data_IF_807765950984
#
_entry.id   IF_807765950984
#
_cell.length_a   1.000
_cell.length_b   1.000
_cell.length_c   1.000
_cell.angle_alpha   90.00
_cell.angle_beta   90.00
_cell.angle_gamma   90.00
#
_symmetry.space_group_name_H-M   'P 1'
#
loop_
_entity.id
_entity.type
_entity.pdbx_description
1 polymer ?
#
# COMPACT_ATOMS: atom_id res chain seq x y z
N UNK A 1 -1.23 -1.47 1.64
CA UNK A 1 -0.06 -1.45 2.80
C UNK A 1 -0.05 -2.49 3.63
N UNK A 2 1.29 -2.93 3.95
CA UNK A 2 1.61 -4.11 5.07
C UNK A 2 1.87 -3.74 6.50
N UNK A 3 1.41 -4.34 7.53
CA UNK A 3 1.26 -4.43 8.59
C UNK A 3 1.51 -5.75 9.66
N UNK A 4 2.53 -5.55 10.61
CA UNK A 4 2.97 -6.80 11.08
C UNK A 4 3.50 -8.11 10.14
N UNK A 5 3.49 -7.61 8.71
CA UNK A 5 4.19 -9.01 8.15
C UNK A 5 2.28 -10.00 7.52
N UNK A 6 1.38 -8.55 7.96
CA UNK A 6 0.12 -9.12 6.88
C UNK A 6 -0.19 -7.73 5.94
N UNK A 7 -1.23 -8.35 4.66
CA UNK A 7 -1.30 -7.10 3.82
C UNK A 7 -2.55 -6.74 4.42
N UNK A 8 -2.65 -5.37 4.56
CA UNK A 8 -4.12 -4.95 5.26
C UNK A 8 -4.87 -4.19 4.26
N UNK A 9 -4.31 -3.47 3.35
CA UNK A 9 -5.03 -2.68 1.87
C UNK A 9 -4.69 -2.97 0.71
N UNK A 10 -4.72 -2.31 -0.29
CA UNK A 10 -4.16 -2.59 -1.50
C UNK A 10 -5.22 -1.27 -2.44
N UNK A 11 -4.80 -0.73 -3.29
CA UNK A 11 -4.96 0.14 -4.51
C UNK A 11 -3.69 0.24 -5.07
N UNK A 12 -5.12 -0.23 -6.87
CA UNK A 12 -3.92 0.10 -7.68
C UNK A 12 -4.61 1.41 -8.27
N UNK A 13 -2.84 2.52 -8.62
CA UNK A 13 -3.25 3.56 -9.12
C UNK A 13 -2.42 3.48 -10.61
N UNK A 14 -3.75 4.05 -11.58
CA UNK A 14 -3.66 4.10 -12.76
C UNK A 14 -2.69 5.14 -12.73
N UNK A 15 -1.90 4.90 -14.53
CA UNK A 15 -0.90 5.97 -14.51
C UNK A 15 -1.74 6.97 -15.25
N UNK A 16 -0.96 8.44 -15.19
CA UNK A 16 -1.28 9.66 -15.94
C UNK A 16 -1.69 9.19 -17.62
N UNK A 17 -2.72 10.22 -18.11
CA UNK A 17 -2.75 9.80 -19.51
C UNK A 17 -1.01 10.20 -20.09
N UNK A 18 -0.66 9.33 -21.40
CA UNK A 18 0.73 9.40 -21.71
C UNK A 18 1.30 9.64 -21.09
N UNK A 19 2.12 9.18 -19.86
CA UNK A 19 2.93 9.18 -18.43
C UNK A 19 3.02 7.67 -17.74
N UNK A 20 4.42 7.70 -17.54
CA UNK A 20 4.81 6.72 -16.54
C UNK A 20 4.27 6.62 -15.22
N UNK A 21 4.55 7.78 -14.62
CA UNK A 21 4.06 7.86 -13.07
C UNK A 21 2.07 8.42 -12.84
N UNK A 22 2.11 8.25 -11.35
CA UNK A 22 0.68 8.43 -11.40
C UNK A 22 0.25 9.78 -11.15
N UNK A 23 1.16 10.46 -11.11
CA UNK A 23 1.15 12.04 -10.90
C UNK A 23 1.93 12.59 -12.69
N UNK A 24 1.69 13.37 -12.93
CA UNK A 24 2.42 14.04 -14.25
C UNK A 24 2.54 16.06 -13.56
N UNK A 25 4.23 15.34 -13.13
CA UNK A 25 4.23 17.01 -12.38
C UNK A 25 4.91 18.55 -13.77
N UNK A 26 5.49 17.49 -14.83
CA UNK A 26 5.30 18.42 -15.94
C UNK A 26 4.47 18.83 -16.77
N UNK A 27 2.84 18.73 -16.70
CA UNK A 27 1.47 19.19 -17.47
C UNK A 27 1.43 20.49 -17.21
N UNK A 28 1.25 21.54 -17.82
CA UNK A 28 0.77 22.85 -17.52
C UNK A 28 -0.49 23.10 -16.77
N UNK A 29 -0.69 21.57 -16.94
CA UNK A 29 -2.41 21.49 -15.86
C UNK A 29 -2.02 20.27 -14.72
N UNK A 30 -2.75 20.19 -13.58
CA UNK A 30 -2.88 18.83 -12.56
C UNK A 30 -3.11 17.67 -13.39
N UNK A 31 -2.83 16.80 -13.38
CA UNK A 31 -2.82 15.49 -14.41
C UNK A 31 -2.31 14.23 -13.91
N UNK A 32 -3.04 13.66 -12.84
CA UNK A 32 -3.29 12.47 -12.17
C UNK A 32 -3.74 11.24 -13.02
N UNK A 33 -3.60 10.23 -13.03
CA UNK A 33 -4.52 8.59 -13.33
C UNK A 33 -5.58 8.62 -11.96
N UNK A 34 -6.26 7.93 -11.87
CA UNK A 34 -7.57 7.62 -11.11
C UNK A 34 -7.00 6.18 -9.95
N UNK A 35 -7.59 5.76 -9.50
CA UNK A 35 -7.60 4.91 -8.67
C UNK A 35 -8.49 3.99 -8.38
N UNK A 36 -8.23 2.49 -7.59
CA UNK A 36 -9.20 1.85 -7.54
C UNK A 36 -8.75 1.12 -6.12
N UNK A 37 -9.35 0.71 -5.22
CA UNK A 37 -9.43 0.27 -3.99
C UNK A 37 -10.18 -0.89 -4.12
N UNK A 38 -9.15 -1.89 -3.64
CA UNK A 38 -9.04 -3.27 -4.09
C UNK A 38 -9.07 -4.43 -2.26
N UNK A 39 -9.97 -4.96 -1.85
CA UNK A 39 -10.04 -5.95 -1.28
C UNK A 39 -8.91 -7.27 -0.96
N UNK A 40 -7.68 -7.24 -0.45
CA UNK A 40 -6.69 -7.69 -0.50
C UNK A 40 -6.52 -9.39 -1.12
N UNK A 41 -7.91 -10.06 -1.13
CA UNK A 41 -8.22 -11.38 -1.67
C UNK A 41 -8.03 -11.09 -3.24
N UNK A 42 -8.56 -9.88 -3.81
CA UNK A 42 -8.61 -9.73 -5.27
C UNK A 42 -7.35 -9.33 -5.70
N UNK A 43 -6.26 -9.31 -5.20
CA UNK A 43 -4.99 -8.95 -5.39
C UNK A 43 -4.43 -9.78 -6.03
N UNK A 44 -3.63 -9.82 -7.28
CA UNK A 44 -3.24 -10.66 -7.61
C UNK A 44 -1.97 -11.57 -6.94
N UNK A 45 -1.75 -12.83 -7.08
CA UNK A 45 -1.29 -13.69 -5.99
C UNK A 45 0.35 -12.83 -6.29
N UNK A 46 0.81 -12.78 -7.21
CA UNK A 46 2.05 -12.48 -7.33
C UNK A 46 2.50 -11.08 -6.39
N UNK A 47 1.48 -10.04 -6.99
CA UNK A 47 1.58 -8.57 -6.30
C UNK A 47 1.86 -9.00 -4.67
N UNK A 48 0.93 -9.37 -4.11
CA UNK A 48 0.84 -9.98 -2.88
C UNK A 48 2.23 -10.51 -1.92
N UNK A 49 2.24 -11.28 -2.95
CA UNK A 49 3.74 -12.28 -2.22
C UNK A 49 5.31 -11.35 -2.54
N UNK A 50 5.50 -10.03 -3.54
CA UNK A 50 6.23 -9.30 -3.67
C UNK A 50 5.98 -8.12 -2.26
N UNK A 51 5.07 -7.74 -2.11
CA UNK A 51 4.95 -6.87 -1.29
C UNK A 51 5.37 -7.37 -0.07
N UNK A 52 4.86 -8.82 0.41
CA UNK A 52 5.13 -9.45 1.79
C UNK A 52 6.59 -9.34 2.11
N UNK A 53 7.39 -10.25 0.73
CA UNK A 53 9.03 -10.77 0.50
C UNK A 53 9.81 -9.21 0.96
N UNK A 54 9.19 -8.08 0.20
CA UNK A 54 10.25 -6.86 -0.05
C UNK A 54 9.72 -5.82 1.77
N UNK A 55 8.66 -6.05 2.31
CA UNK A 55 8.46 -5.47 3.40
C UNK A 55 9.28 -6.21 4.79
N UNK A 56 9.41 -7.83 4.41
CA UNK A 56 10.16 -8.61 5.36
C UNK A 56 11.41 -8.14 5.52
N UNK A 57 12.27 -7.89 4.74
CA UNK A 57 13.26 -7.42 4.50
C UNK A 57 13.97 -6.12 5.76
N UNK A 58 12.55 -5.51 5.74
CA UNK A 58 13.13 -3.99 6.26
C UNK A 58 12.50 -4.49 7.65
N UNK A 59 11.42 -5.38 8.13
CA UNK A 59 10.69 -5.95 9.42
C UNK A 59 9.44 -6.14 9.31
N UNK A 60 8.95 -5.60 10.72
CA UNK A 60 7.28 -6.21 11.06
C UNK A 60 6.75 -5.01 11.29
N UNK A 61 7.15 -3.47 10.55
CA UNK A 61 6.29 -2.39 11.14
C UNK A 61 5.26 -2.00 10.21
N UNK A 62 5.04 -1.25 9.88
CA UNK A 62 3.59 -0.51 8.90
C UNK A 62 4.42 0.31 7.71
N UNK A 63 4.45 -0.55 6.62
CA UNK A 63 4.89 -0.39 5.42
C UNK A 63 3.98 -0.02 4.28
N UNK A 64 3.92 0.77 3.51
CA UNK A 64 3.78 0.64 1.56
C UNK A 64 4.52 0.24 0.85
N UNK A 65 4.01 -0.49 -0.26
CA UNK A 65 5.38 -1.22 -1.03
C UNK A 65 4.53 -0.82 -2.13
N UNK A 66 5.41 -0.28 -3.50
CA UNK A 66 4.96 0.28 -4.66
C UNK A 66 5.41 -0.45 -5.43
N UNK A 67 4.76 -1.05 -6.37
CA UNK A 67 5.18 -2.21 -7.42
C UNK A 67 4.39 -2.06 -8.45
N UNK A 68 4.79 -1.84 -9.31
CA UNK A 68 4.51 -2.48 -10.77
C UNK A 68 4.59 -3.80 -11.52
N UNK A 69 3.26 -4.26 -12.45
CA UNK A 69 3.03 -5.26 -12.80
C UNK A 69 2.84 -5.10 -14.25
N UNK A 70 3.67 -5.78 -14.91
CA UNK A 70 3.86 -6.57 -16.84
C UNK A 70 3.22 -7.78 -16.49
N UNK A 71 2.03 -8.33 -16.92
CA UNK A 71 1.16 -9.46 -16.71
C UNK A 71 1.60 -10.22 -16.07
N UNK A 72 2.63 -11.57 -15.93
CA UNK A 72 3.23 -11.95 -14.95
C UNK A 72 3.96 -11.86 -14.01
N UNK A 73 5.04 -10.53 -14.51
CA UNK A 73 6.42 -9.86 -13.88
C UNK A 73 5.60 -8.78 -12.96
N UNK A 74 6.45 -8.90 -11.45
CA UNK A 74 6.32 -8.00 -10.41
C UNK A 74 7.79 -7.09 -10.53
N UNK A 75 7.70 -5.71 -10.16
CA UNK A 75 8.72 -4.58 -10.17
C UNK A 75 8.12 -4.22 -8.35
N UNK A 76 9.10 -4.59 -7.23
CA UNK A 76 9.14 -3.52 -6.36
C UNK A 76 10.19 -2.38 -6.75
N UNK A 77 9.22 -1.31 -6.49
CA UNK A 77 9.91 0.22 -6.58
C UNK A 77 10.65 0.80 -5.76
N UNK A 78 9.86 0.45 -4.43
CA UNK A 78 10.07 1.81 -3.29
C UNK A 78 9.26 0.90 -2.10
N UNK A 79 9.82 0.38 -0.82
CA UNK A 79 8.91 0.16 0.10
C UNK A 79 9.50 1.62 1.26
N UNK A 80 8.10 1.88 1.70
CA UNK A 80 7.53 3.17 2.55
C UNK A 80 7.49 2.86 3.82
N UNK A 81 8.59 3.71 4.70
CA UNK A 81 8.10 3.09 6.35
C UNK A 81 6.74 4.34 6.87
N UNK A 82 6.43 5.10 5.85
CA UNK A 82 5.06 5.80 6.07
C UNK A 82 4.42 5.71 5.20
N UNK A 83 3.49 4.87 5.11
CA UNK A 83 2.70 5.07 3.73
C UNK A 83 1.64 5.56 3.84
N UNK A 84 1.16 6.39 2.74
CA UNK A 84 -0.65 6.80 2.55
C UNK A 84 -1.91 5.95 2.89
N UNK A 85 -2.56 7.01 3.88
CA UNK A 85 -4.06 5.97 4.36
C UNK A 85 -4.82 7.22 3.73
N UNK A 86 -5.29 7.53 3.06
CA UNK A 86 -6.43 8.75 2.60
C UNK A 86 -7.65 8.28 2.72
N UNK A 87 -8.17 9.47 3.29
CA UNK A 87 -10.26 8.49 2.99
C UNK A 87 -10.87 8.59 1.81
N UNK A 88 -11.32 8.45 1.55
CA UNK A 88 -12.05 7.63 0.10
C UNK A 88 -11.00 6.96 -0.44
N UNK A 89 -9.56 6.71 -0.72
CA UNK A 89 -8.55 6.04 -0.79
C UNK A 89 -8.39 4.78 -0.48
N UNK A 90 -7.19 4.61 -0.07
CA UNK A 90 -6.45 3.29 0.90
C UNK A 90 -7.75 2.97 1.96
N UNK A 91 -8.21 3.88 2.46
CA UNK A 91 -10.06 3.67 3.74
C UNK A 91 -10.82 2.93 2.89
N UNK A 92 -11.20 3.34 1.44
CA UNK A 92 -12.66 3.15 0.50
C UNK A 92 -13.34 1.60 0.88
N UNK A 93 -12.25 0.34 0.75
CA UNK A 93 -13.05 -0.41 1.21
C UNK A 93 -12.50 -1.60 2.95
N UNK A 94 -12.12 -0.94 3.48
CA UNK A 94 -12.19 -1.33 5.52
C UNK A 94 -12.61 -0.55 5.63
N UNK A 95 -12.53 0.91 5.84
CA UNK A 95 -13.24 2.41 6.23
C UNK A 95 -12.72 2.51 7.69
N UNK A 96 -13.52 2.44 8.63
CA UNK A 96 -12.51 2.67 9.87
C UNK A 96 -12.13 1.43 10.77
N UNK A 97 -12.46 0.20 10.10
CA UNK A 97 -11.56 -1.10 10.41
C UNK A 97 -10.07 -1.05 10.11
N UNK A 98 -9.52 -0.47 9.10
CA UNK A 98 -8.19 0.18 8.73
C UNK A 98 -7.47 0.57 9.77
N UNK A 99 -8.13 2.03 10.36
CA UNK A 99 -7.49 2.52 11.42
C UNK A 99 -7.47 1.69 12.58
N UNK A 100 -8.67 0.55 12.67
CA UNK A 100 -8.43 -0.07 14.11
C UNK A 100 -7.45 -0.97 14.04
N UNK A 101 -7.03 -1.89 12.64
CA UNK A 101 -6.30 -2.63 12.69
C UNK A 101 -4.62 -2.21 13.01
N UNK A 102 -4.48 -0.72 12.23
CA UNK A 102 -3.69 -0.01 12.29
C UNK A 102 -2.87 0.05 14.41
N UNK A 103 -3.93 0.85 15.01
CA UNK A 103 -4.10 1.13 16.48
C UNK A 103 -3.94 0.40 17.00
N UNK A 104 -4.74 -1.24 16.80
CA UNK A 104 -4.59 -1.91 17.59
C UNK A 104 -3.06 -2.70 17.61
N UNK A 105 -2.26 -2.95 16.63
CA UNK A 105 -1.06 -3.37 16.31
C UNK A 105 -0.06 -2.10 17.16
N UNK A 106 -0.61 -0.72 17.49
CA UNK A 106 0.73 0.10 18.00
C UNK A 106 0.28 -0.04 19.62
N UNK A 107 -1.10 -0.35 19.99
CA UNK A 107 -1.32 -0.69 21.35
C UNK A 107 -0.78 -1.78 22.04
N UNK A 108 -0.86 -3.05 20.62
CA UNK A 108 -0.04 -4.03 21.70
C UNK A 108 1.72 -4.46 21.30
N UNK A 109 2.20 -3.14 20.98
CA UNK A 109 3.73 -2.67 21.02
C UNK A 109 3.61 -2.26 22.12
N UNK A 110 3.38 -1.21 22.56
CA UNK A 110 3.53 -0.59 23.69
C UNK A 110 3.22 -0.96 25.13
N UNK A 111 2.06 -2.19 25.15
CA UNK A 111 2.08 -2.85 25.89
C UNK A 111 2.97 -3.75 26.55
N UNK A 112 3.44 -4.63 24.81
CA UNK A 112 4.67 -5.37 25.14
C UNK A 112 6.24 -4.63 25.65
N UNK A 113 6.33 -3.03 25.49
CA UNK A 113 7.34 -2.50 25.96
C UNK A 113 7.33 -1.94 27.32
N UNK A 114 5.92 -2.12 27.94
CA UNK A 114 5.94 -2.04 29.49
C UNK A 114 5.95 -3.20 30.26
N UNK A 115 6.73 -4.43 29.78
CA UNK A 115 6.87 -5.36 30.16
C UNK A 115 8.02 -5.80 30.22
#
# INVERSE_FOLDING_TARGET
GVLAGRAIYACRYHMARDHWQIYNHGAKRFSSGGYETLPTFEVPKVVLDAALKASRVVGKGLYGVDIKQKGQQVYVMEVNDNPSIEHDVEDAYLGKELYMLIMAEFQQRLEQRGR
#
